data_IF_132334949852
#
_entry.id   IF_132334949852
#
_cell.length_a   1.000
_cell.length_b   1.000
_cell.length_c   1.000
_cell.angle_alpha   90.00
_cell.angle_beta   90.00
_cell.angle_gamma   90.00
#
_symmetry.space_group_name_H-M   'P 1'
#
loop_
_entity.id
_entity.type
_entity.pdbx_description
1 polymer ?
#
# COMPACT_ATOMS: atom_id res chain seq x y z
N UNK A 1 10.25 -16.30 -12.14
CA UNK A 1 10.14 -15.99 -10.78
C UNK A 1 10.67 -14.40 -10.90
N UNK A 2 9.70 -13.13 -10.05
CA UNK A 2 9.11 -11.79 -10.28
C UNK A 2 7.92 -11.93 -10.41
N UNK A 3 7.47 -11.14 -9.51
CA UNK A 3 5.52 -10.51 -10.00
C UNK A 3 5.85 -10.01 -11.24
N UNK A 4 4.42 -10.09 -11.57
CA UNK A 4 4.60 -8.46 -12.88
C UNK A 4 4.13 -7.29 -12.28
N UNK A 5 5.50 -6.21 -12.41
CA UNK A 5 4.98 -5.10 -11.74
C UNK A 5 3.78 -4.65 -11.28
N UNK A 6 2.68 -4.71 -11.77
CA UNK A 6 1.41 -4.67 -11.71
C UNK A 6 0.95 -5.06 -10.19
N UNK A 7 1.54 -6.20 -10.07
CA UNK A 7 0.98 -7.29 -8.92
C UNK A 7 1.62 -6.98 -7.78
N UNK A 8 3.28 -6.21 -7.72
CA UNK A 8 4.28 -5.93 -7.08
C UNK A 8 3.70 -4.49 -6.32
N UNK A 9 3.20 -3.96 -7.28
CA UNK A 9 2.93 -2.28 -7.11
C UNK A 9 1.63 -2.29 -6.16
N UNK A 10 0.25 -3.81 -6.64
CA UNK A 10 -0.64 -3.61 -6.00
C UNK A 10 -0.92 -3.92 -4.67
N UNK A 11 0.07 -4.91 -4.30
CA UNK A 11 0.32 -5.64 -2.93
C UNK A 11 0.87 -4.66 -1.85
N UNK A 12 2.19 -3.39 -2.72
CA UNK A 12 2.86 -2.36 -1.76
C UNK A 12 1.56 -1.33 -1.73
N UNK A 13 0.79 -0.82 -2.06
CA UNK A 13 -0.41 -0.16 -2.37
C UNK A 13 -1.61 -0.78 -1.21
N UNK A 14 -1.72 -1.49 -1.42
CA UNK A 14 -2.53 -2.38 -0.57
C UNK A 14 -2.61 -2.94 1.02
N UNK A 15 -1.07 -2.94 1.24
CA UNK A 15 -0.52 -3.62 2.47
C UNK A 15 -0.49 -2.13 3.69
N UNK A 16 0.37 -0.88 3.10
CA UNK A 16 0.89 -0.30 4.01
C UNK A 16 -0.18 0.33 4.70
N UNK A 17 -1.80 0.63 4.48
CA UNK A 17 -2.97 0.15 5.34
C UNK A 17 -2.89 -0.17 6.64
N UNK A 18 -2.96 -1.37 5.99
CA UNK A 18 -2.62 -2.78 6.66
C UNK A 18 -2.01 -2.17 7.85
N UNK A 19 -0.61 -1.56 7.74
CA UNK A 19 0.24 -1.86 8.63
C UNK A 19 0.47 -0.39 9.89
N UNK A 20 -0.31 0.17 9.04
CA UNK A 20 -0.97 1.61 10.16
C UNK A 20 -1.08 1.35 11.51
N UNK A 21 -1.18 2.09 12.29
CA UNK A 21 -1.78 1.69 13.32
C UNK A 21 -2.93 3.04 13.91
N UNK A 22 -3.92 2.28 13.25
CA UNK A 22 -4.85 3.19 12.68
C UNK A 22 -5.94 2.02 12.87
N UNK A 23 -7.41 2.58 13.13
CA UNK A 23 -8.56 1.53 14.04
C UNK A 23 -8.56 0.70 12.70
N UNK A 24 -8.40 1.09 11.49
CA UNK A 24 -8.84 -0.34 10.30
C UNK A 24 -7.07 -1.27 10.00
N UNK A 25 -5.97 -1.22 10.63
CA UNK A 25 -4.84 -1.25 10.56
C UNK A 25 -4.64 -1.95 11.84
N UNK A 26 -3.08 -2.70 11.47
CA UNK A 26 -2.96 -4.23 11.87
C UNK A 26 -2.34 -3.82 13.15
N UNK A 27 -1.91 -2.70 13.41
CA UNK A 27 -1.26 -2.35 14.80
C UNK A 27 -2.65 -2.75 16.00
N UNK A 28 -2.10 -2.66 16.97
CA UNK A 28 -2.33 -1.95 18.19
C UNK A 28 -3.61 -1.52 18.80
N UNK A 29 -3.92 0.02 17.71
CA UNK A 29 -4.96 0.84 17.79
C UNK A 29 -5.94 0.12 16.68
N UNK A 30 -5.99 -1.01 16.31
CA UNK A 30 -6.36 -1.38 15.47
C UNK A 30 -6.89 -2.88 15.36
N UNK A 31 -6.39 -3.72 14.79
CA UNK A 31 -6.63 -5.17 15.03
C UNK A 31 -5.78 -6.09 15.91
N UNK A 32 -4.88 -4.96 16.16
CA UNK A 32 -3.69 -6.17 17.35
C UNK A 32 -3.15 -7.56 16.82
N UNK A 33 -3.15 -7.71 15.54
CA UNK A 33 -2.00 -8.66 14.71
C UNK A 33 -0.93 -8.62 14.54
N UNK A 34 -0.26 -7.43 14.50
CA UNK A 34 1.18 -6.85 14.83
C UNK A 34 1.57 -5.98 15.44
N UNK A 35 3.12 -5.36 16.12
CA UNK A 35 2.87 -4.66 16.97
C UNK A 35 3.19 -3.29 15.82
N UNK A 36 3.30 -2.24 17.47
CA UNK A 36 3.12 -0.60 16.23
C UNK A 36 4.44 -0.52 15.31
N UNK A 37 4.01 0.05 14.45
CA UNK A 37 5.53 0.43 12.77
C UNK A 37 4.96 1.49 13.37
N UNK A 38 6.33 2.76 13.34
CA UNK A 38 6.57 3.63 12.94
C UNK A 38 7.19 3.86 11.47
N UNK A 39 6.52 4.82 10.98
CA UNK A 39 6.75 5.15 9.18
C UNK A 39 7.69 6.66 9.46
N UNK A 40 8.60 6.48 8.98
CA UNK A 40 9.10 7.65 8.07
C UNK A 40 8.28 8.08 6.96
N UNK A 41 8.31 10.04 7.09
CA UNK A 41 7.50 10.95 6.42
C UNK A 41 7.59 10.42 5.09
N UNK A 42 8.79 10.23 4.99
CA UNK A 42 9.79 10.26 3.27
C UNK A 42 8.46 8.69 2.75
N UNK A 43 8.41 7.79 3.68
CA UNK A 43 7.65 6.52 2.85
C UNK A 43 6.06 6.74 2.84
N UNK A 44 5.22 7.65 3.86
CA UNK A 44 4.13 7.96 4.04
C UNK A 44 4.15 8.88 2.61
N UNK A 45 4.67 9.68 2.35
CA UNK A 45 4.86 10.84 1.13
C UNK A 45 5.14 9.86 -0.26
N UNK A 46 6.09 9.26 -0.47
CA UNK A 46 5.90 8.19 -1.80
C UNK A 46 4.58 6.92 -1.95
N UNK A 47 4.72 7.01 -0.70
CA UNK A 47 2.94 6.40 -0.89
C UNK A 47 1.84 6.93 -1.20
N UNK A 48 1.42 8.39 -0.80
CA UNK A 48 0.61 9.26 -1.52
C UNK A 48 1.16 9.91 -2.97
N UNK A 49 1.44 9.42 -3.23
CA UNK A 49 2.44 10.33 -4.43
C UNK A 49 2.33 8.95 -5.51
N UNK A 50 2.40 7.94 -4.85
CA UNK A 50 1.91 6.58 -5.53
C UNK A 50 0.25 6.48 -6.02
N UNK A 51 -0.37 6.62 -4.76
CA UNK A 51 -2.02 6.52 -4.82
C UNK A 51 -2.62 7.70 -5.94
N UNK A 52 -2.23 8.83 -5.58
CA UNK A 52 -2.55 10.20 -6.39
C UNK A 52 -2.06 10.07 -7.63
N UNK A 53 -1.04 9.02 -8.10
CA UNK A 53 -0.68 9.32 -9.85
C UNK A 53 -1.84 8.43 -10.28
N UNK A 54 -2.75 9.20 -10.78
CA UNK A 54 -3.43 8.69 -12.03
C UNK A 54 -3.48 8.48 -13.28
N UNK A 55 -1.84 8.12 -13.30
CA UNK A 55 -1.63 7.09 -14.82
C UNK A 55 -1.16 6.30 -14.63
N UNK A 56 -0.67 5.94 -13.44
CA UNK A 56 0.01 4.36 -12.71
C UNK A 56 -1.18 3.93 -12.25
N UNK A 57 -2.36 4.35 -11.52
CA UNK A 57 -3.53 3.90 -11.41
C UNK A 57 -4.65 3.40 -12.55
N UNK A 58 -4.63 3.90 -13.60
CA UNK A 58 -4.96 3.96 -14.67
C UNK A 58 -4.48 2.06 -15.94
N UNK A 59 -3.02 2.35 -15.44
CA UNK A 59 -2.20 1.30 -15.99
C UNK A 59 -2.05 0.35 -15.57
N UNK A 60 -2.54 0.43 -14.27
CA UNK A 60 -2.50 -1.18 -13.04
C UNK A 60 -4.03 -1.85 -13.15
N UNK A 61 -5.29 -0.38 -13.53
CA UNK A 61 -6.28 -1.20 -13.61
C UNK A 61 -6.66 -1.72 -15.76
N UNK A 62 -5.91 -1.27 -16.15
CA UNK A 62 -5.80 -1.93 -17.62
C UNK A 62 -5.06 -3.34 -17.83
N UNK A 63 -4.61 -3.73 -16.96
CA UNK A 63 -3.56 -4.62 -17.10
C UNK A 63 -4.05 -5.99 -16.09
N UNK A 64 -5.47 -5.54 -14.93
CA UNK A 64 -6.11 -6.32 -14.64
C UNK A 64 -7.59 -6.97 -15.00
N UNK A 65 -7.42 -6.52 -16.27
CA UNK A 65 -9.02 -6.57 -17.09
C UNK A 65 -8.23 -7.26 -18.13
N UNK A 66 -6.80 -7.85 -18.57
CA UNK A 66 -6.82 -8.33 -19.95
C UNK A 66 -6.38 -9.53 -19.45
#
# INVERSE_FOLDING_TARGET
>A
GLWPVARYLGLLLGELPRLQDTPEGYGPRGKDFISHVTFPPEILDAWRQLREDGQLAGALQARTLG
#
